data_IF_528682080710
#
_entry.id   IF_528682080710
#
_cell.length_a   1.000
_cell.length_b   1.000
_cell.length_c   1.000
_cell.angle_alpha   90.00
_cell.angle_beta   90.00
_cell.angle_gamma   90.00
#
_symmetry.space_group_name_H-M   'P 1'
#
loop_
_entity.id
_entity.type
_entity.pdbx_description
1 polymer ?
#
# COMPACT_ATOMS: atom_id res chain seq x y z
N UNK A 1 15.50 8.48 18.22
CA UNK A 1 15.78 8.64 17.70
C UNK A 1 15.23 8.82 17.20
N UNK A 2 16.13 8.72 16.41
CA UNK A 2 15.69 9.09 15.74
C UNK A 2 15.34 8.49 15.31
N UNK A 3 15.26 8.99 15.13
CA UNK A 3 15.03 8.34 14.19
C UNK A 3 15.28 8.65 12.96
N UNK A 4 15.44 8.06 12.24
CA UNK A 4 15.69 8.78 10.86
C UNK A 4 14.52 8.20 9.95
N UNK A 5 14.23 9.66 9.45
CA UNK A 5 12.77 8.90 8.45
C UNK A 5 13.47 8.47 6.97
N UNK A 6 13.21 7.76 6.91
CA UNK A 6 13.11 6.47 5.79
C UNK A 6 12.92 7.09 4.26
N UNK A 7 13.35 7.26 3.43
CA UNK A 7 12.74 7.85 2.14
C UNK A 7 13.03 6.69 0.53
N UNK A 8 12.46 6.21 0.06
CA UNK A 8 12.95 5.53 -1.51
C UNK A 8 13.83 6.55 -1.94
N UNK A 9 14.88 6.09 -2.57
CA UNK A 9 15.94 6.48 -3.73
C UNK A 9 15.02 6.80 -4.96
N UNK A 10 15.84 7.67 -6.04
CA UNK A 10 15.33 7.64 -7.11
C UNK A 10 14.98 6.72 -7.89
N UNK A 11 16.23 5.41 -7.99
CA UNK A 11 16.25 3.95 -8.23
C UNK A 11 15.25 3.23 -8.27
N UNK A 12 15.04 3.15 -6.59
CA UNK A 12 13.45 2.59 -6.00
C UNK A 12 12.54 3.19 -6.74
N UNK A 13 12.21 4.13 -6.72
CA UNK A 13 10.85 5.04 -6.86
C UNK A 13 10.42 4.69 -7.90
N UNK A 14 11.37 4.59 -9.08
CA UNK A 14 11.03 4.43 -10.54
C UNK A 14 11.20 2.70 -10.77
N UNK A 15 11.11 1.91 -9.55
CA UNK A 15 11.76 0.88 -10.13
C UNK A 15 10.74 -0.40 -9.38
N UNK A 16 10.81 -0.59 -8.07
CA UNK A 16 10.20 -1.53 -7.55
C UNK A 16 8.78 -0.86 -6.64
N UNK A 17 8.88 0.53 -6.17
CA UNK A 17 8.18 1.33 -6.02
C UNK A 17 7.04 1.57 -7.19
N UNK A 18 7.26 1.72 -8.47
CA UNK A 18 6.25 2.39 -9.36
C UNK A 18 5.86 0.98 -9.79
N UNK A 19 6.72 -0.09 -9.70
CA UNK A 19 6.10 -1.61 -9.90
C UNK A 19 4.89 -2.45 -8.80
N UNK A 20 5.21 -1.97 -7.77
CA UNK A 20 4.55 -2.07 -6.25
C UNK A 20 2.86 -1.41 -6.77
N UNK A 21 3.34 0.10 -6.92
CA UNK A 21 1.94 0.93 -7.32
C UNK A 21 1.40 -0.26 -8.11
N UNK A 22 1.68 -0.05 -9.64
CA UNK A 22 1.07 -0.74 -10.83
C UNK A 22 0.18 -1.83 -10.19
N UNK A 23 0.84 -2.88 -9.38
CA UNK A 23 0.38 -4.01 -9.41
C UNK A 23 -1.06 -3.72 -8.30
N UNK A 24 -0.66 -3.10 -7.19
CA UNK A 24 -1.93 -2.62 -6.32
C UNK A 24 -2.83 -2.01 -7.36
N UNK A 25 -2.87 -1.24 -8.16
CA UNK A 25 -4.02 -0.51 -8.96
C UNK A 25 -4.88 -1.83 -9.57
N UNK A 26 -3.75 -2.73 -10.53
CA UNK A 26 -3.91 -3.68 -10.92
C UNK A 26 -5.46 -4.79 -10.18
N UNK A 27 -4.77 -4.62 -8.89
CA UNK A 27 -5.65 -6.05 -8.12
C UNK A 27 -6.95 -5.35 -7.70
N UNK A 28 -6.81 -4.12 -7.26
CA UNK A 28 -7.82 -2.94 -7.20
C UNK A 28 -8.72 -2.76 -8.11
N UNK A 29 -8.62 -2.82 -10.15
CA UNK A 29 -9.09 -2.79 -10.91
C UNK A 29 -9.66 -4.16 -10.91
N UNK A 30 -9.23 -5.78 -10.66
CA UNK A 30 -9.86 -6.42 -10.35
C UNK A 30 -11.06 -6.73 -9.47
N UNK A 31 -10.60 -6.21 -8.42
CA UNK A 31 -11.90 -6.43 -7.80
C UNK A 31 -13.12 -5.45 -8.08
N UNK A 32 -13.17 -4.75 -8.39
CA UNK A 32 -13.77 -3.97 -9.33
C UNK A 32 -15.13 -4.65 -10.04
N UNK A 33 -14.04 -5.49 -10.43
CA UNK A 33 -14.49 -5.99 -12.01
C UNK A 33 -15.57 -7.10 -11.57
N UNK A 34 -14.86 -7.87 -10.28
CA UNK A 34 -15.24 -9.20 -10.09
C UNK A 34 -16.40 -9.01 -9.44
N UNK A 35 -16.18 -8.05 -8.40
CA UNK A 35 -17.46 -7.63 -7.51
C UNK A 35 -18.02 -6.45 -7.89
N UNK A 36 -17.97 -5.96 -8.80
CA UNK A 36 -19.04 -4.74 -9.79
C UNK A 36 -18.77 -3.55 -8.35
N UNK A 37 -18.04 -3.06 -7.34
CA UNK A 37 -18.65 -1.87 -6.35
C UNK A 37 -17.75 -1.21 -6.55
N UNK A 38 -18.38 -0.18 -5.40
CA UNK A 38 -18.17 1.81 -5.82
C UNK A 38 -16.58 1.73 -5.72
N UNK A 39 -15.92 2.74 -6.34
CA UNK A 39 -14.69 3.13 -5.48
C UNK A 39 -14.67 3.19 -4.14
N UNK A 40 -15.31 3.76 -3.20
CA UNK A 40 -16.04 3.97 -1.67
C UNK A 40 -15.54 2.70 -0.97
N UNK A 41 -15.39 1.30 -1.55
CA UNK A 41 -14.89 0.15 -1.07
C UNK A 41 -13.75 -0.66 -1.26
N UNK A 42 -13.03 -0.04 -2.32
CA UNK A 42 -11.84 -0.17 -2.50
C UNK A 42 -11.50 1.22 -1.57
N UNK A 43 -11.67 2.65 -1.30
CA UNK A 43 -11.08 3.12 -0.52
C UNK A 43 -10.94 2.68 0.84
N UNK A 44 -12.23 2.17 1.31
CA UNK A 44 -12.01 1.21 2.29
C UNK A 44 -11.07 0.33 2.43
N UNK A 45 -11.30 -0.81 1.83
CA UNK A 45 -10.19 -1.78 1.71
C UNK A 45 -8.81 -1.33 1.84
N UNK A 46 -8.58 -0.13 1.28
CA UNK A 46 -7.43 0.04 1.37
C UNK A 46 -6.87 0.40 2.64
N UNK A 47 -8.11 1.27 3.18
CA UNK A 47 -7.33 1.87 4.42
C UNK A 47 -7.43 1.05 5.37
N UNK A 48 -7.81 -0.25 5.84
CA UNK A 48 -8.42 -1.24 6.48
C UNK A 48 -6.62 -1.98 6.38
N UNK A 49 -6.49 -1.81 4.96
CA UNK A 49 -4.79 -2.45 4.61
C UNK A 49 -3.91 -1.49 5.56
N UNK A 50 -3.84 -0.40 5.19
CA UNK A 50 -3.31 0.55 5.41
C UNK A 50 -3.00 0.53 7.29
N UNK A 51 -4.44 0.52 8.02
CA UNK A 51 -4.11 0.21 9.13
C UNK A 51 -3.44 -1.12 9.49
N UNK A 52 -3.60 -1.89 9.12
CA UNK A 52 -2.94 -3.23 9.18
C UNK A 52 -1.33 -2.49 9.47
N UNK A 53 -0.86 -1.87 8.76
CA UNK A 53 0.41 -1.69 9.09
C UNK A 53 1.03 -0.65 9.83
N UNK A 54 -0.12 0.24 10.06
CA UNK A 54 0.08 1.36 11.12
C UNK A 54 -0.31 0.88 12.42
N UNK A 55 -0.85 -0.15 12.46
CA UNK A 55 -1.25 -0.67 13.99
C UNK A 55 -0.41 -1.70 14.11
N UNK A 56 0.25 -2.26 13.30
CA UNK A 56 1.91 -3.06 13.57
C UNK A 56 2.97 -2.39 13.71
N UNK A 57 3.53 -2.85 14.41
CA UNK A 57 5.02 -2.56 15.30
C UNK A 57 6.08 -3.11 14.69
N UNK A 58 6.55 -2.55 13.68
CA UNK A 58 7.90 -2.78 12.81
C UNK A 58 8.93 -3.39 14.11
N UNK A 59 8.74 -2.47 14.66
CA UNK A 59 10.06 -2.14 15.51
C UNK A 59 9.91 -3.19 16.58
N UNK A 60 8.48 -3.48 16.43
CA UNK A 60 8.91 -4.79 17.77
C UNK A 60 9.41 -6.01 17.17
N UNK A 61 9.56 -5.69 16.79
CA UNK A 61 9.94 -6.86 16.68
C UNK A 61 10.30 -6.95 17.16
N UNK A 62 10.66 -6.85 16.76
CA UNK A 62 10.79 -6.83 17.35
C UNK A 62 10.70 -6.63 16.92
#
# INVERSE_FOLDING_TARGET
>A
MNKKSFAFNNEQMSGIVEDTYTKIIKECNNLKKNTNCPNEQVVALLSVIASNYALSNDKKKN
#
